data_IF_350984772957
#
_entry.id   IF_350984772957
#
_cell.length_a   1.000
_cell.length_b   1.000
_cell.length_c   1.000
_cell.angle_alpha   90.00
_cell.angle_beta   90.00
_cell.angle_gamma   90.00
#
_symmetry.space_group_name_H-M   'P 1'
#
loop_
_entity.id
_entity.type
_entity.pdbx_description
1 polymer ?
#
# COMPACT_ATOMS: atom_id res chain seq x y z
N UNK A 1 45.49 2.73 -1.11
CA UNK A 1 44.73 1.81 -0.84
C UNK A 1 43.34 2.09 -0.44
N UNK A 2 42.08 1.14 -0.75
CA UNK A 2 40.90 1.42 0.28
C UNK A 2 41.44 0.11 1.38
N UNK A 3 41.12 0.66 2.36
CA UNK A 3 41.43 0.42 3.64
C UNK A 3 39.81 -0.59 4.13
N UNK A 4 40.04 -2.01 3.95
CA UNK A 4 38.63 -2.76 4.47
C UNK A 4 38.39 -1.71 6.10
N UNK A 5 36.99 -2.37 6.12
CA UNK A 5 36.68 -1.70 7.17
C UNK A 5 36.73 -3.22 8.21
N UNK A 6 36.89 -2.93 9.87
CA UNK A 6 37.22 -3.77 10.76
C UNK A 6 35.70 -4.80 10.52
N UNK A 7 35.63 -6.03 11.01
CA UNK A 7 34.91 -7.47 11.04
C UNK A 7 33.92 -6.99 11.73
N UNK A 8 32.49 -6.84 11.77
CA UNK A 8 31.62 -6.59 12.54
C UNK A 8 30.49 -7.78 12.55
N UNK A 9 29.59 -8.33 13.47
CA UNK A 9 28.36 -8.55 13.67
C UNK A 9 29.13 -10.26 14.79
N UNK A 10 27.72 -10.91 14.44
CA UNK A 10 28.16 -12.75 15.38
C UNK A 10 27.79 -13.65 14.61
N UNK A 11 29.03 -14.21 14.97
CA UNK A 11 29.23 -15.45 14.34
C UNK A 11 28.37 -16.40 14.73
N UNK A 12 27.71 -16.32 16.02
CA UNK A 12 26.47 -17.19 16.86
C UNK A 12 25.39 -16.61 16.36
N UNK A 13 24.82 -16.15 15.17
CA UNK A 13 23.73 -15.44 15.23
C UNK A 13 23.02 -16.58 15.55
N UNK A 14 22.94 -18.20 14.97
CA UNK A 14 21.96 -18.63 15.08
C UNK A 14 20.79 -18.95 16.76
N UNK A 15 22.39 -19.05 17.48
CA UNK A 15 22.11 -18.84 19.27
C UNK A 15 21.92 -18.09 19.93
N UNK A 16 22.09 -16.67 19.15
CA UNK A 16 21.27 -15.67 19.75
C UNK A 16 19.89 -15.24 19.24
N UNK A 17 19.89 -16.11 18.28
CA UNK A 17 18.29 -16.12 18.09
C UNK A 17 17.56 -16.83 18.53
N UNK A 18 17.87 -18.00 19.24
CA UNK A 18 17.30 -18.91 19.75
C UNK A 18 16.96 -18.28 21.08
N UNK A 19 17.88 -17.91 21.78
CA UNK A 19 18.46 -17.06 22.82
C UNK A 19 16.59 -15.77 22.75
N UNK A 20 16.78 -14.90 21.82
CA UNK A 20 15.76 -14.41 21.81
C UNK A 20 14.77 -14.80 21.27
N UNK A 21 13.84 -15.62 20.77
CA UNK A 21 13.03 -16.49 20.88
C UNK A 21 12.03 -17.05 22.13
N UNK A 22 13.53 -18.12 22.92
CA UNK A 22 12.60 -18.04 24.14
C UNK A 22 12.86 -17.04 25.29
N UNK A 23 13.40 -15.86 25.10
CA UNK A 23 13.48 -14.51 26.01
C UNK A 23 11.69 -13.78 25.71
N UNK A 24 11.30 -14.21 24.34
CA UNK A 24 9.99 -13.30 23.95
C UNK A 24 8.74 -14.91 24.30
N UNK A 25 9.56 -15.67 25.08
CA UNK A 25 8.13 -16.61 25.41
C UNK A 25 8.19 -16.41 26.86
N UNK A 26 8.79 -16.47 27.78
CA UNK A 26 9.56 -16.28 29.00
C UNK A 26 7.93 -15.65 29.76
N UNK A 27 7.61 -15.64 30.61
CA UNK A 27 6.28 -15.41 31.46
C UNK A 27 6.41 -14.34 32.34
N UNK A 28 7.39 -14.30 32.84
CA UNK A 28 7.90 -13.12 33.94
C UNK A 28 8.16 -11.57 33.00
N UNK A 29 8.69 -12.03 31.83
CA UNK A 29 8.87 -11.01 31.42
C UNK A 29 8.15 -9.66 31.16
N UNK A 30 8.01 -8.56 30.77
CA UNK A 30 7.04 -7.30 30.29
C UNK A 30 6.70 -7.54 28.80
N UNK A 31 5.34 -7.90 28.71
CA UNK A 31 4.32 -7.50 27.30
C UNK A 31 5.66 -6.95 25.98
N UNK A 32 6.18 -6.13 26.54
CA UNK A 32 6.78 -4.85 25.10
C UNK A 32 8.10 -5.82 25.30
N UNK A 33 8.72 -6.07 26.37
CA UNK A 33 10.64 -6.96 26.24
C UNK A 33 9.97 -7.82 25.61
N UNK A 34 9.31 -8.78 25.93
CA UNK A 34 9.20 -9.93 24.69
C UNK A 34 8.79 -9.35 23.15
N UNK A 35 8.14 -8.68 22.98
CA UNK A 35 7.73 -7.98 21.52
C UNK A 35 9.01 -7.57 20.87
N UNK A 36 10.27 -6.80 21.59
CA UNK A 36 11.38 -6.75 21.35
C UNK A 36 12.13 -8.06 20.58
N UNK A 37 12.34 -8.70 21.91
CA UNK A 37 13.15 -10.14 21.64
C UNK A 37 12.25 -10.91 20.56
N UNK A 38 11.06 -10.76 20.21
CA UNK A 38 9.95 -11.36 19.21
C UNK A 38 10.34 -10.81 17.63
N UNK A 39 10.67 -9.48 18.21
CA UNK A 39 11.21 -8.73 16.64
C UNK A 39 11.97 -8.89 16.38
N UNK A 40 13.28 -9.59 17.03
CA UNK A 40 14.83 -9.65 16.82
C UNK A 40 14.75 -11.32 16.04
N UNK A 41 13.91 -12.00 16.45
CA UNK A 41 13.89 -13.78 16.58
C UNK A 41 12.64 -13.79 15.74
N UNK A 42 11.92 -13.49 15.26
CA UNK A 42 10.70 -13.09 13.96
C UNK A 42 9.60 -14.35 15.08
N UNK A 43 9.45 -13.91 16.24
CA UNK A 43 8.03 -14.57 16.90
C UNK A 43 7.26 -13.97 16.51
N UNK A 44 6.30 -13.74 15.68
CA UNK A 44 4.79 -13.07 15.64
C UNK A 44 4.03 -13.21 16.34
N UNK A 45 3.90 -14.25 17.24
CA UNK A 45 2.57 -14.07 18.17
C UNK A 45 2.74 -12.98 19.48
N UNK A 46 3.87 -13.02 19.99
CA UNK A 46 4.32 -11.98 21.36
C UNK A 46 4.68 -10.20 20.49
N UNK A 47 4.97 -10.56 19.21
CA UNK A 47 4.87 -8.71 18.40
C UNK A 47 3.31 -8.70 18.46
N UNK A 48 2.29 -9.65 18.42
CA UNK A 48 1.49 -8.95 17.58
C UNK A 48 0.24 -8.50 18.86
N UNK A 49 0.85 -9.63 20.11
CA UNK A 49 0.56 -8.91 21.40
C UNK A 49 0.88 -7.89 21.72
N UNK A 50 1.58 -6.43 20.94
CA UNK A 50 1.27 -4.94 21.47
C UNK A 50 1.18 -4.40 19.98
N UNK A 51 0.44 -5.24 19.38
CA UNK A 51 0.09 -4.29 17.89
C UNK A 51 -1.17 -3.43 18.28
N UNK A 52 -1.39 -2.52 18.28
CA UNK A 52 -2.84 -1.61 18.11
C UNK A 52 -3.17 -0.89 16.82
N UNK A 53 -2.85 -0.84 15.68
CA UNK A 53 -3.19 -0.41 14.15
C UNK A 53 -2.93 -1.65 13.42
N UNK A 54 -3.30 -1.07 12.22
CA UNK A 54 -3.39 -1.74 11.02
C UNK A 54 -1.33 -1.62 10.25
N UNK A 55 -1.00 -0.66 10.60
CA UNK A 55 0.51 -0.35 10.31
C UNK A 55 0.82 -1.33 11.53
N UNK A 56 0.94 -1.17 12.44
CA UNK A 56 1.91 -2.19 13.71
C UNK A 56 1.60 -3.71 13.07
N UNK A 57 0.76 -4.13 12.61
CA UNK A 57 0.21 -5.50 12.01
C UNK A 57 1.07 -5.50 10.94
N UNK A 58 1.22 -4.80 10.18
CA UNK A 58 1.25 -4.82 9.23
C UNK A 58 2.88 -4.93 8.79
N UNK A 59 3.65 -4.29 9.84
CA UNK A 59 5.19 -4.34 10.01
C UNK A 59 5.09 -5.47 10.95
N UNK A 60 4.33 -6.05 11.26
CA UNK A 60 5.36 -7.24 12.59
C UNK A 60 5.13 -8.72 11.64
N UNK A 61 4.25 -8.35 10.87
CA UNK A 61 4.15 -9.59 9.84
C UNK A 61 5.00 -9.66 8.78
N UNK A 62 5.62 -8.71 7.94
CA UNK A 62 6.69 -8.04 7.21
C UNK A 62 7.69 -8.64 8.16
N UNK A 63 8.02 -7.86 9.10
CA UNK A 63 9.22 -7.82 9.84
C UNK A 63 9.39 -9.52 9.63
N UNK A 64 8.68 -10.47 10.55
CA UNK A 64 8.57 -11.94 10.47
C UNK A 64 9.16 -12.66 9.19
N UNK A 65 8.35 -12.35 8.35
CA UNK A 65 8.19 -12.91 6.92
C UNK A 65 9.87 -12.48 6.53
N UNK A 66 10.20 -11.33 6.27
CA UNK A 66 11.95 -10.88 6.02
C UNK A 66 12.88 -11.89 6.64
N UNK A 67 12.25 -11.84 8.21
CA UNK A 67 12.89 -12.67 8.96
C UNK A 67 13.27 -14.36 8.73
N UNK A 68 11.94 -15.55 8.63
CA UNK A 68 12.13 -16.43 7.78
C UNK A 68 12.52 -16.44 6.48
N UNK A 69 12.47 -15.72 5.35
CA UNK A 69 13.12 -15.49 4.14
C UNK A 69 14.63 -15.30 4.28
N UNK A 70 15.19 -14.72 5.28
CA UNK A 70 16.68 -14.82 5.65
C UNK A 70 16.92 -16.53 6.06
N UNK A 71 16.30 -16.94 6.80
CA UNK A 71 16.64 -18.08 7.81
C UNK A 71 16.58 -19.36 6.69
N UNK A 72 15.66 -18.96 5.53
CA UNK A 72 15.27 -20.44 4.80
C UNK A 72 16.77 -19.91 3.68
N UNK A 73 17.01 -19.12 3.82
CA UNK A 73 18.34 -18.94 2.41
C UNK A 73 19.93 -18.80 2.97
N UNK A 74 19.46 -18.51 4.32
CA UNK A 74 20.94 -19.30 5.24
C UNK A 74 21.12 -20.86 5.60
N UNK A 75 19.89 -21.77 5.38
CA UNK A 75 19.91 -23.01 6.02
C UNK A 75 20.49 -23.60 4.30
N UNK A 76 19.52 -22.95 3.26
CA UNK A 76 19.40 -23.82 1.98
C UNK A 76 21.07 -23.31 1.52
N UNK A 77 21.83 -22.06 2.07
CA UNK A 77 23.43 -22.01 1.48
C UNK A 77 24.20 -22.68 2.26
N UNK A 78 23.84 -23.46 3.17
CA UNK A 78 24.53 -24.72 4.12
C UNK A 78 25.38 -23.55 5.28
N UNK A 79 24.77 -22.18 5.32
CA UNK A 79 25.55 -21.42 6.21
C UNK A 79 24.87 -20.99 7.49
N UNK A 80 24.00 -22.22 7.69
CA UNK A 80 23.40 -22.23 8.85
C UNK A 80 24.12 -23.31 9.48
N UNK A 81 24.22 -22.71 10.91
CA UNK A 81 25.33 -23.95 12.06
C UNK A 81 24.13 -24.47 12.19
N UNK A 82 24.27 -25.70 12.95
CA UNK A 82 23.58 -27.46 13.51
C UNK A 82 22.78 -26.62 14.54
N UNK A 83 22.53 -25.75 15.23
CA UNK A 83 21.65 -25.05 16.14
C UNK A 83 20.40 -24.75 15.70
N UNK A 84 19.72 -24.69 14.60
CA UNK A 84 18.38 -24.31 14.35
C UNK A 84 17.84 -25.34 14.77
N UNK A 85 17.99 -26.29 15.14
CA UNK A 85 16.73 -27.52 15.84
C UNK A 85 15.80 -26.95 17.47
N UNK A 86 16.44 -25.90 17.51
CA UNK A 86 15.96 -24.92 18.69
C UNK A 86 14.78 -23.84 18.39
N UNK A 87 14.25 -23.82 17.34
CA UNK A 87 13.27 -22.92 16.72
C UNK A 87 11.79 -23.61 16.30
N UNK A 88 10.70 -23.59 16.41
CA UNK A 88 9.48 -23.68 15.97
C UNK A 88 9.33 -24.56 14.60
N UNK A 89 9.04 -25.68 14.30
CA UNK A 89 9.02 -26.06 13.00
C UNK A 89 7.87 -24.82 12.32
N UNK A 90 7.16 -24.55 12.78
CA UNK A 90 5.86 -23.64 12.58
C UNK A 90 6.82 -22.73 11.39
N UNK A 91 7.57 -22.31 12.45
CA UNK A 91 8.65 -20.63 11.78
C UNK A 91 8.86 -20.83 10.58
N UNK A 92 10.44 -22.37 10.52
CA UNK A 92 10.62 -22.87 9.54
C UNK A 92 10.30 -23.34 8.51
N UNK A 93 9.23 -23.84 8.65
CA UNK A 93 8.40 -24.28 7.43
C UNK A 93 7.40 -23.40 7.06
N UNK A 94 7.08 -21.91 7.39
CA UNK A 94 6.43 -20.97 7.03
C UNK A 94 6.49 -20.63 5.80
N UNK A 95 5.58 -20.81 4.92
CA UNK A 95 6.02 -20.28 3.34
C UNK A 95 5.22 -19.01 3.35
N UNK A 96 5.78 -18.06 4.08
CA UNK A 96 5.20 -16.23 4.04
C UNK A 96 5.19 -16.09 2.19
N UNK A 97 4.14 -15.43 1.60
CA UNK A 97 4.09 -14.46 0.90
C UNK A 97 3.89 -12.60 0.89
N UNK A 98 3.81 -11.84 0.36
CA UNK A 98 3.19 -10.48 0.61
C UNK A 98 1.79 -10.90 0.56
N UNK A 99 1.18 -11.78 -0.07
CA UNK A 99 -0.38 -11.81 -0.34
C UNK A 99 -0.77 -12.23 1.07
N UNK A 100 -0.18 -13.84 1.12
CA UNK A 100 -0.30 -14.28 2.80
C UNK A 100 -0.30 -13.25 4.35
N UNK A 101 0.26 -12.05 3.82
CA UNK A 101 0.83 -11.32 4.95
C UNK A 101 -0.67 -10.66 4.92
N UNK A 102 -1.23 -9.95 3.96
CA UNK A 102 -2.40 -9.32 3.89
C UNK A 102 -3.68 -9.91 4.16
N UNK A 103 -3.64 -11.35 3.47
CA UNK A 103 -4.91 -12.69 4.29
C UNK A 103 -4.86 -12.72 5.89
N UNK A 104 -3.77 -12.97 6.41
CA UNK A 104 -3.96 -12.93 7.57
C UNK A 104 -3.76 -11.70 8.35
N UNK A 105 -3.46 -10.61 7.82
CA UNK A 105 -4.49 -9.23 8.64
C UNK A 105 -6.11 -9.47 8.42
N UNK A 106 -6.53 -9.39 7.20
CA UNK A 106 -8.15 -10.16 6.87
C UNK A 106 -8.51 -10.61 7.72
N UNK A 107 -7.53 -11.83 8.61
CA UNK A 107 -8.02 -13.00 9.42
C UNK A 107 -7.98 -12.36 11.00
N UNK A 108 -7.59 -11.49 11.33
CA UNK A 108 -7.06 -10.69 12.46
C UNK A 108 -8.46 -10.64 13.30
N UNK A 109 -7.81 -11.06 15.16
CA UNK A 109 -9.04 -10.81 15.47
C UNK A 109 -9.32 -9.28 16.53
N UNK A 110 -8.39 -8.72 15.80
CA UNK A 110 -8.04 -7.17 16.27
C UNK A 110 -9.61 -6.64 14.94
N UNK A 111 -10.74 -6.29 15.78
CA UNK A 111 -11.85 -5.65 15.57
C UNK A 111 -11.79 -4.33 14.44
N UNK A 112 -10.80 -3.27 15.24
CA UNK A 112 -9.88 -2.18 14.78
C UNK A 112 -9.03 -2.31 13.61
N UNK A 113 -8.46 -3.68 13.34
CA UNK A 113 -7.47 -3.35 12.57
C UNK A 113 -8.12 -4.13 11.05
N UNK A 114 -9.47 -5.00 11.09
CA UNK A 114 -10.49 -5.29 10.48
C UNK A 114 -11.19 -4.33 9.90
N UNK A 115 -11.47 -3.36 10.34
CA UNK A 115 -12.03 -1.88 9.94
C UNK A 115 -11.10 -1.39 9.07
N UNK A 116 -9.89 -1.18 10.25
CA UNK A 116 -8.78 -0.50 9.14
C UNK A 116 -8.11 -0.96 7.73
N UNK A 117 -8.39 -2.19 7.71
CA UNK A 117 -8.30 -3.09 6.45
C UNK A 117 -9.19 -2.66 4.91
N UNK A 118 -10.41 -2.22 5.70
CA UNK A 118 -11.37 -1.65 4.86
C UNK A 118 -11.52 -0.12 4.13
N UNK A 119 -10.68 0.74 5.06
CA UNK A 119 -10.49 2.39 4.77
C UNK A 119 -9.50 2.02 3.19
N UNK A 120 -9.95 3.03 2.49
CA UNK A 120 -9.93 3.11 0.87
C UNK A 120 -8.58 3.62 0.64
N UNK A 121 -7.46 4.24 1.41
CA UNK A 121 -6.03 4.28 1.76
C UNK A 121 -5.12 2.93 1.85
N UNK A 122 -5.77 2.19 3.10
CA UNK A 122 -5.25 1.25 3.23
C UNK A 122 -5.53 0.22 2.36
N UNK A 123 -6.11 0.15 1.33
CA UNK A 123 -6.60 -0.80 0.59
C UNK A 123 -5.57 -0.59 -0.84
N UNK A 124 -5.78 0.67 -0.61
CA UNK A 124 -4.94 1.37 -1.71
C UNK A 124 -3.46 0.98 -1.24
N UNK A 125 -2.80 1.00 -0.16
CA UNK A 125 -1.68 0.69 0.08
C UNK A 125 -0.91 -0.77 -0.08
N UNK A 126 -1.90 -1.83 0.06
CA UNK A 126 -1.76 -3.05 -0.19
C UNK A 126 -1.60 -3.13 -1.38
N UNK A 127 -2.44 -3.45 -2.66
CA UNK A 127 -2.26 -3.16 -3.73
C UNK A 127 -1.28 -2.73 -4.75
N UNK A 128 -0.64 -1.57 -3.86
CA UNK A 128 0.46 -0.83 -3.81
C UNK A 128 1.82 -1.95 -3.84
N UNK A 129 1.41 -2.47 -2.58
CA UNK A 129 2.67 -3.31 -2.09
C UNK A 129 2.61 -4.44 -2.75
N UNK A 130 1.85 -5.44 -3.05
CA UNK A 130 1.51 -6.23 -3.54
C UNK A 130 1.60 -6.30 -5.38
N UNK A 131 1.76 -4.97 -5.45
CA UNK A 131 2.16 -4.59 -6.82
C UNK A 131 0.94 -4.95 -8.25
N UNK A 132 -0.28 -5.08 -7.31
CA UNK A 132 -1.51 -5.64 -8.06
C UNK A 132 -2.34 -4.27 -8.47
N UNK A 133 -1.92 -4.03 -9.77
CA UNK A 133 -2.64 -3.00 -10.16
C UNK A 133 -4.08 -3.06 -10.75
N UNK A 134 -3.93 -4.02 -11.65
CA UNK A 134 -5.67 -4.87 -12.09
C UNK A 134 -6.60 -4.83 -10.70
N UNK A 135 -6.00 -5.33 -10.10
CA UNK A 135 -7.26 -5.56 -8.20
C UNK A 135 -7.49 -3.82 -7.64
N UNK A 136 -6.51 -3.21 -7.97
CA UNK A 136 -6.69 -1.65 -7.37
C UNK A 136 -7.38 -0.76 -7.91
N UNK A 137 -7.54 -1.15 -9.59
CA UNK A 137 -8.37 -0.71 -10.60
C UNK A 137 -9.54 -1.07 -10.47
N UNK A 138 -10.32 -2.53 -10.02
CA UNK A 138 -11.30 -2.99 -9.73
C UNK A 138 -12.26 -2.39 -8.59
N UNK A 139 -10.97 -2.45 -7.61
CA UNK A 139 -11.79 -1.45 -6.25
C UNK A 139 -11.87 -0.10 -6.56
N UNK A 140 -10.98 0.61 -7.46
CA UNK A 140 -11.97 2.07 -8.36
C UNK A 140 -13.23 2.25 -8.51
N UNK A 141 -13.22 1.47 -9.57
CA UNK A 141 -14.38 1.08 -9.87
C UNK A 141 -15.85 0.79 -9.09
N UNK A 142 -15.42 -0.20 -8.08
CA UNK A 142 -16.58 -0.12 -7.65
C UNK A 142 -17.21 0.80 -6.53
N UNK A 143 -15.84 2.00 -5.84
CA UNK A 143 -16.01 2.51 -5.31
C UNK A 143 -17.00 3.57 -5.88
N UNK A 144 -16.63 4.26 -7.36
CA UNK A 144 -17.33 4.83 -8.37
C UNK A 144 -18.52 4.87 -8.29
N UNK A 145 -19.22 3.04 -8.39
CA UNK A 145 -20.49 2.71 -8.35
C UNK A 145 -21.27 3.08 -7.04
N UNK A 146 -20.76 2.67 -5.84
CA UNK A 146 -21.34 2.80 -4.71
C UNK A 146 -22.52 4.61 -4.35
N UNK A 147 -23.33 3.84 -3.96
CA UNK A 147 -24.50 5.13 -3.51
C UNK A 147 -23.87 6.46 -3.08
N UNK A 148 -22.93 6.09 -2.05
CA UNK A 148 -22.08 7.47 -1.40
C UNK A 148 -20.97 7.87 -1.77
N UNK A 149 -21.01 9.23 -2.13
CA UNK A 149 -20.05 10.25 -2.79
C UNK A 149 -18.96 9.80 -2.25
N UNK A 150 -17.80 9.76 -2.87
CA UNK A 150 -16.29 9.79 -2.31
C UNK A 150 -16.07 10.98 -1.98
N UNK A 151 -14.90 11.11 -0.59
CA UNK A 151 -14.57 12.30 -0.51
C UNK A 151 -13.47 12.63 -1.32
N UNK A 152 -13.73 14.33 -1.54
CA UNK A 152 -12.87 14.97 -2.59
C UNK A 152 -11.31 14.61 -2.81
N UNK A 153 -10.78 14.45 -1.67
CA UNK A 153 -9.23 14.11 -1.72
C UNK A 153 -9.13 12.71 -1.72
N UNK A 154 -9.81 11.67 -1.85
CA UNK A 154 -9.84 10.69 -1.98
C UNK A 154 -9.73 10.87 -3.60
N UNK A 155 -11.08 10.87 -3.97
CA UNK A 155 -10.86 11.04 -5.83
C UNK A 155 -9.56 11.71 -6.46
N UNK A 156 -9.31 12.92 -5.85
CA UNK A 156 -8.37 13.43 -6.38
C UNK A 156 -6.47 12.66 -6.52
N UNK A 157 -6.36 12.36 -5.45
CA UNK A 157 -5.89 11.26 -5.38
C UNK A 157 -5.80 9.81 -6.31
N UNK A 158 -6.84 9.19 -6.35
CA UNK A 158 -7.27 8.29 -7.26
C UNK A 158 -6.79 8.96 -8.66
N UNK A 159 -6.88 10.20 -8.90
CA UNK A 159 -6.41 10.74 -10.50
C UNK A 159 -5.29 10.43 -10.59
N UNK A 160 -4.33 11.34 -9.23
CA UNK A 160 -3.14 11.72 -9.75
C UNK A 160 -2.31 10.71 -9.65
N UNK A 161 -3.00 9.42 -8.50
CA UNK A 161 -2.23 7.97 -8.68
C UNK A 161 -1.99 7.52 -10.18
N UNK A 162 -3.12 7.38 -10.63
CA UNK A 162 -3.73 7.03 -12.44
C UNK A 162 -2.75 7.78 -13.69
N UNK A 163 -2.93 8.90 -13.22
CA UNK A 163 -1.78 9.90 -14.37
C UNK A 163 -0.27 9.43 -13.88
N UNK A 164 0.07 9.28 -12.78
CA UNK A 164 1.21 8.86 -12.31
C UNK A 164 1.57 7.49 -13.03
N UNK A 165 0.93 6.78 -12.78
CA UNK A 165 1.23 5.14 -13.47
C UNK A 165 1.18 5.16 -14.89
N UNK A 166 0.32 6.04 -15.56
CA UNK A 166 0.03 6.26 -17.06
C UNK A 166 1.76 7.14 -17.43
N UNK A 167 2.38 7.89 -16.78
CA UNK A 167 3.37 8.76 -16.82
C UNK A 167 4.87 7.27 -16.76
N UNK A 168 4.65 6.69 -16.23
CA UNK A 168 5.45 5.67 -16.17
C UNK A 168 5.39 4.30 -17.06
N UNK A 169 4.62 4.68 -17.87
CA UNK A 169 4.13 3.32 -19.23
C UNK A 169 3.58 2.38 -19.15
N UNK A 170 2.84 2.45 -17.03
CA UNK A 170 2.11 1.13 -17.17
C UNK A 170 0.59 0.89 -18.11
N UNK A 171 0.29 0.08 -18.33
CA UNK A 171 -0.56 -0.38 -18.84
C UNK A 171 -2.05 -0.70 -18.28
N UNK A 172 -3.12 0.73 -17.80
CA UNK A 172 -4.35 0.67 -17.27
C UNK A 172 -5.13 0.41 -18.09
N UNK A 173 -6.30 -0.45 -17.24
CA UNK A 173 -7.83 -0.47 -17.51
C UNK A 173 -8.10 0.85 -17.70
N UNK A 174 -8.32 1.36 -19.51
CA UNK A 174 -8.59 2.37 -19.87
C UNK A 174 -10.03 3.36 -19.60
N UNK A 175 -10.94 2.16 -19.50
CA UNK A 175 -12.39 2.38 -18.58
C UNK A 175 -12.20 2.93 -17.43
N UNK A 176 -11.65 2.34 -16.90
CA UNK A 176 -11.57 2.67 -15.17
C UNK A 176 -10.80 3.81 -15.07
N UNK A 177 -9.76 4.46 -16.13
CA UNK A 177 -8.78 5.80 -16.31
C UNK A 177 -10.08 6.88 -16.63
N UNK A 178 -10.55 6.72 -17.57
CA UNK A 178 -11.79 7.46 -17.74
C UNK A 178 -12.97 7.68 -17.07
N UNK A 179 -13.66 6.83 -16.00
CA UNK A 179 -14.26 7.13 -15.17
C UNK A 179 -13.87 7.29 -14.02
N UNK A 180 -12.90 7.70 -13.72
CA UNK A 180 -12.10 8.33 -12.75
C UNK A 180 -11.72 9.54 -12.99
N UNK A 181 -11.11 9.89 -13.86
CA UNK A 181 -11.21 10.97 -14.78
C UNK A 181 -12.64 12.18 -14.83
N UNK A 182 -13.34 11.31 -15.08
CA UNK A 182 -14.94 12.09 -15.74
C UNK A 182 -15.37 12.24 -13.68
N UNK A 183 -15.15 11.26 -13.29
CA UNK A 183 -15.68 11.88 -11.71
C UNK A 183 -15.28 13.32 -11.35
N UNK A 184 -13.84 13.26 -11.38
CA UNK A 184 -13.09 14.42 -11.07
C UNK A 184 -13.02 16.13 -11.46
N UNK A 185 -13.66 15.27 -12.83
CA UNK A 185 -13.36 16.64 -13.89
C UNK A 185 -15.12 17.08 -13.18
N UNK A 186 -15.75 16.30 -13.04
CA UNK A 186 -17.56 16.31 -12.55
C UNK A 186 -17.44 17.28 -11.00
N UNK A 187 -16.33 17.02 -10.47
CA UNK A 187 -16.26 17.58 -9.34
C UNK A 187 -15.31 18.92 -8.72
N UNK A 188 -14.54 19.17 -9.67
CA UNK A 188 -14.16 20.46 -10.23
C UNK A 188 -14.78 21.12 -10.32
N UNK A 189 -15.61 21.25 -11.46
CA UNK A 189 -16.75 21.60 -12.32
C UNK A 189 -18.07 22.03 -11.20
N UNK A 190 -18.00 21.43 -10.21
CA UNK A 190 -18.84 21.90 -9.03
C UNK A 190 -18.23 22.97 -8.10
N UNK A 191 -17.15 22.09 -7.96
CA UNK A 191 -16.68 22.97 -6.75
C UNK A 191 -16.12 24.44 -7.56
N UNK A 192 -16.47 24.92 -9.07
CA UNK A 192 -16.04 26.19 -9.79
C UNK A 192 -14.45 26.40 -9.98
N UNK A 193 -13.79 25.26 -9.99
CA UNK A 193 -12.58 25.39 -9.98
C UNK A 193 -12.27 25.27 -11.54
N UNK A 194 -12.57 26.36 -12.34
CA UNK A 194 -12.71 26.55 -13.76
C UNK A 194 -11.27 26.42 -14.67
N UNK A 195 -9.72 26.49 -14.19
CA UNK A 195 -8.76 26.82 -14.25
C UNK A 195 -8.20 25.38 -14.55
N UNK A 196 -8.26 23.86 -13.79
CA UNK A 196 -7.59 23.02 -13.69
C UNK A 196 -8.72 22.00 -14.54
N UNK A 197 -9.92 22.67 -15.06
CA UNK A 197 -10.36 21.30 -15.61
C UNK A 197 -10.59 21.51 -17.29
N UNK A 198 -9.45 22.22 -17.64
CA UNK A 198 -8.92 22.31 -19.04
C UNK A 198 -7.98 20.90 -18.90
N UNK A 199 -6.87 21.14 -18.16
CA UNK A 199 -5.56 20.21 -18.09
C UNK A 199 -6.22 18.64 -17.62
N UNK A 200 -7.54 18.86 -16.75
CA UNK A 200 -7.86 17.31 -16.48
C UNK A 200 -8.60 16.20 -17.75
N UNK A 201 -9.41 17.57 -18.62
CA UNK A 201 -9.77 17.02 -19.64
C UNK A 201 -9.03 16.50 -20.86
N UNK A 202 -8.19 17.38 -20.78
CA UNK A 202 -6.93 16.84 -22.12
C UNK A 202 -6.09 15.42 -21.77
N UNK A 203 -6.17 14.53 -20.22
CA UNK A 203 -5.82 13.83 -20.06
C UNK A 203 -7.41 12.51 -20.38
N UNK A 204 -8.12 12.53 -20.90
CA UNK A 204 -9.15 11.70 -21.52
C UNK A 204 -8.84 11.61 -23.00
N UNK A 205 -9.59 10.38 -23.77
CA UNK A 205 -9.21 10.09 -25.05
C UNK A 205 -9.89 11.70 -25.62
N UNK A 206 -9.61 11.95 -26.96
CA UNK A 206 -10.31 13.27 -27.56
C UNK A 206 -11.44 13.08 -27.54
N UNK A 207 -11.77 12.70 -28.46
CA UNK A 207 -13.72 12.39 -28.48
C UNK A 207 -14.62 12.41 -27.09
N UNK A 208 -14.05 12.23 -26.21
CA UNK A 208 -14.70 12.47 -24.78
C UNK A 208 -14.47 13.36 -24.46
N UNK A 209 -12.85 13.86 -24.17
CA UNK A 209 -12.67 15.54 -23.53
C UNK A 209 -13.45 16.70 -24.09
N UNK A 210 -13.37 16.69 -25.59
CA UNK A 210 -14.49 17.44 -26.56
C UNK A 210 -15.44 17.23 -25.87
N UNK A 211 -16.30 16.04 -25.64
CA UNK A 211 -17.52 16.33 -25.48
C UNK A 211 -18.15 17.01 -23.74
N UNK A 212 -17.06 16.26 -23.01
CA UNK A 212 -17.22 16.85 -21.41
C UNK A 212 -16.52 18.61 -21.50
N UNK A 213 -15.91 18.66 -21.71
CA UNK A 213 -15.84 20.21 -22.05
C UNK A 213 -16.82 21.08 -22.86
N UNK A 214 -17.20 20.31 -23.70
CA UNK A 214 -18.53 21.37 -24.36
C UNK A 214 -19.87 21.59 -23.28
N UNK A 215 -19.77 20.19 -22.43
CA UNK A 215 -20.67 20.32 -21.32
C UNK A 215 -20.51 21.19 -20.17
N UNK A 216 -19.04 21.21 -20.12
CA UNK A 216 -18.74 22.21 -18.80
C UNK A 216 -19.00 23.83 -19.53
N UNK A 217 -18.58 23.81 -20.62
CA UNK A 217 -18.91 25.32 -21.06
C UNK A 217 -20.25 25.84 -20.92
N UNK A 218 -21.24 24.85 -21.37
CA UNK A 218 -22.68 25.42 -20.76
C UNK A 218 -23.06 25.63 -19.61
N UNK A 219 -22.39 25.10 -18.72
CA UNK A 219 -22.35 25.51 -17.35
C UNK A 219 -21.91 26.65 -17.25
N UNK A 220 -20.95 27.71 -17.75
CA UNK A 220 -19.99 28.68 -17.85
C UNK A 220 -21.15 29.90 -18.10
N UNK A 221 -22.06 30.57 -17.05
CA UNK A 221 -23.18 31.66 -17.39
C UNK A 221 -22.21 32.51 -17.49
N UNK A 222 -20.71 32.95 -17.20
CA UNK A 222 -20.46 34.65 -16.99
C UNK A 222 -19.39 34.59 -18.36
N UNK A 223 -19.91 35.50 -18.94
CA UNK A 223 -19.25 36.05 -19.57
C UNK A 223 -17.34 35.96 -19.72
N UNK A 224 -17.36 36.78 -18.78
CA UNK A 224 -15.40 37.05 -18.87
C UNK A 224 -15.00 35.88 -18.22
N UNK A 225 -15.32 34.65 -18.00
CA UNK A 225 -14.77 33.23 -17.87
C UNK A 225 -14.75 32.79 -19.13
N UNK A 226 -15.86 32.74 -19.89
CA UNK A 226 -15.88 32.42 -21.14
C UNK A 226 -14.38 32.02 -21.99
N UNK A 227 -13.93 33.42 -22.17
CA UNK A 227 -12.43 33.72 -23.20
C UNK A 227 -11.37 33.06 -22.29
N UNK A 228 -11.36 33.05 -21.19
CA UNK A 228 -10.35 32.21 -19.88
C UNK A 228 -10.29 30.89 -20.25
N UNK A 229 -11.68 30.43 -20.00
CA UNK A 229 -11.52 28.77 -20.06
C UNK A 229 -11.35 28.46 -22.25
N UNK A 230 -11.59 29.14 -22.94
CA UNK A 230 -11.58 29.02 -24.51
C UNK A 230 -9.68 28.93 -24.39
N UNK A 231 -9.03 29.83 -23.83
CA UNK A 231 -6.95 29.90 -23.87
C UNK A 231 -7.33 28.41 -23.03
N UNK A 232 -7.41 28.04 -21.83
CA UNK A 232 -6.99 26.87 -21.32
C UNK A 232 -7.30 26.36 -21.98
N UNK A 233 -8.32 25.76 -22.54
CA UNK A 233 -8.61 24.59 -24.14
C UNK A 233 -7.61 24.31 -24.58
N UNK A 234 -6.71 25.56 -25.54
CA UNK A 234 -5.96 25.57 -26.08
C UNK A 234 -4.45 24.91 -25.71
N UNK A 235 -4.46 26.05 -24.71
CA UNK A 235 -3.17 25.88 -24.01
C UNK A 235 -3.04 23.82 -23.26
N UNK A 236 -3.54 23.48 -23.00
CA UNK A 236 -3.71 21.94 -22.18
C UNK A 236 -3.68 20.94 -23.34
#
# INVERSE_FOLDING_TARGET
SVALQPVEGNPQRGIWKACCWRMAEEEQLNRYEKAIYASLSGNLKPLLAVCESWEDCVWAHFRVMVDSLVEKDLVSSGMAHQEVETLPREYLEANWTMEKVFEELQASELKRVLEETKEHYHVIQKFVILGDIDGLLEEFSDWLTDSKPLPSHLLRFMTHLLLFYRSLGLALKEEVCVDVLKAYVSLLIRDQQTDLVANYVSQLPSELGTIQYAAFLETVTQPEIRPRCLQLATDA
#
